data_IF_200132293782
#
_entry.id   IF_200132293782
#
_cell.length_a   1.000
_cell.length_b   1.000
_cell.length_c   1.000
_cell.angle_alpha   90.00
_cell.angle_beta   90.00
_cell.angle_gamma   90.00
#
_symmetry.space_group_name_H-M   'P 1'
#
loop_
_entity.id
_entity.type
_entity.pdbx_description
1 polymer ?
#
# COMPACT_ATOMS: atom_id res chain seq x y z
N UNK A 1 6.78 104.52 97.60
CA UNK A 1 5.18 104.73 96.63
C UNK A 1 5.18 103.62 95.62
N UNK A 2 3.87 103.40 95.09
CA UNK A 2 3.64 101.95 94.54
C UNK A 2 3.72 101.28 93.26
N UNK A 3 4.02 100.09 92.95
CA UNK A 3 4.17 99.93 91.28
C UNK A 3 5.15 99.40 90.92
N UNK A 4 6.01 97.94 90.10
CA UNK A 4 4.68 96.83 89.74
C UNK A 4 5.26 95.61 89.68
N UNK A 5 4.86 94.41 90.63
CA UNK A 5 5.20 93.41 89.73
C UNK A 5 4.78 92.76 88.09
N UNK A 6 5.20 91.97 87.34
CA UNK A 6 4.88 91.88 86.31
C UNK A 6 5.45 90.78 86.63
N UNK A 7 4.89 89.68 86.62
CA UNK A 7 5.09 87.91 86.84
C UNK A 7 5.08 87.74 84.91
N UNK A 8 6.80 87.09 84.37
CA UNK A 8 7.03 86.17 83.90
C UNK A 8 7.81 85.25 84.00
N UNK A 9 7.58 83.91 84.38
CA UNK A 9 8.15 82.29 84.65
C UNK A 9 8.66 82.12 83.12
N UNK A 10 9.80 81.98 82.74
CA UNK A 10 10.16 80.88 82.08
C UNK A 10 11.54 81.42 81.12
N UNK A 11 12.50 79.82 81.59
CA UNK A 11 13.78 79.44 80.89
C UNK A 11 14.94 80.48 80.47
N UNK A 12 15.89 79.82 81.95
CA UNK A 12 17.07 79.83 81.74
C UNK A 12 17.44 77.96 81.41
N UNK A 13 18.55 77.90 80.24
CA UNK A 13 18.73 76.49 80.09
C UNK A 13 20.17 77.43 79.38
N UNK A 14 21.24 76.97 79.71
CA UNK A 14 22.60 77.79 80.04
C UNK A 14 22.92 77.49 78.40
N UNK A 15 23.76 79.09 77.46
CA UNK A 15 24.14 78.33 76.66
C UNK A 15 25.32 77.67 75.86
N UNK A 16 25.36 76.13 75.87
CA UNK A 16 26.92 75.88 75.46
C UNK A 16 26.50 74.88 74.05
N UNK A 17 27.34 75.25 73.09
CA UNK A 17 27.76 74.64 71.56
C UNK A 17 26.25 74.10 70.58
N UNK A 18 26.08 74.85 69.47
CA UNK A 18 25.48 74.52 68.52
C UNK A 18 26.48 74.27 67.27
N UNK A 19 26.92 72.81 67.27
CA UNK A 19 27.27 72.51 66.11
C UNK A 19 26.62 70.99 65.47
N UNK A 20 25.68 71.12 65.32
CA UNK A 20 24.72 69.92 64.35
C UNK A 20 23.92 70.53 63.43
N UNK A 21 24.05 69.69 62.11
CA UNK A 21 23.20 69.70 60.79
C UNK A 21 21.83 69.14 60.96
N UNK A 22 21.07 69.54 59.89
CA UNK A 22 19.68 68.50 59.49
C UNK A 22 19.71 67.66 60.63
N UNK A 23 19.13 66.99 61.52
CA UNK A 23 19.12 65.67 62.47
C UNK A 23 18.96 64.47 61.22
N UNK A 24 17.97 64.40 60.15
CA UNK A 24 18.21 63.18 59.30
C UNK A 24 19.51 63.39 58.14
N UNK A 25 20.49 63.94 57.77
CA UNK A 25 21.83 64.37 57.46
C UNK A 25 22.58 64.06 58.88
N UNK A 26 22.56 63.03 59.57
CA UNK A 26 23.93 62.54 60.40
C UNK A 26 24.90 61.43 59.83
N UNK A 27 25.93 62.09 59.01
CA UNK A 27 27.11 61.15 58.32
C UNK A 27 27.92 60.37 58.84
N UNK A 28 27.30 60.30 60.89
CA UNK A 28 27.97 59.47 61.53
C UNK A 28 27.14 57.79 62.17
N UNK A 29 25.77 57.97 61.50
CA UNK A 29 25.26 56.61 61.03
C UNK A 29 25.21 55.84 60.36
N UNK A 30 25.67 56.94 59.05
CA UNK A 30 25.98 56.16 57.57
C UNK A 30 26.95 54.69 57.93
N UNK A 31 27.83 55.08 58.17
CA UNK A 31 28.35 54.11 58.57
C UNK A 31 27.98 52.23 59.21
N UNK A 32 27.45 52.56 59.85
CA UNK A 32 26.52 51.48 60.72
C UNK A 32 25.23 50.95 59.28
N UNK A 33 24.68 51.74 58.44
CA UNK A 33 24.00 52.06 57.76
C UNK A 33 24.42 51.02 56.64
N UNK A 34 25.47 51.56 56.19
CA UNK A 34 26.46 50.81 54.98
C UNK A 34 26.97 49.49 55.70
N UNK A 35 27.12 49.54 56.85
CA UNK A 35 27.48 47.52 57.15
C UNK A 35 26.48 46.56 57.72
N UNK A 36 25.52 47.29 57.93
CA UNK A 36 24.11 46.55 58.04
C UNK A 36 23.24 45.68 57.02
N UNK A 37 23.13 47.01 55.72
CA UNK A 37 23.35 46.75 54.35
C UNK A 37 23.83 45.75 53.50
N UNK A 38 24.90 45.68 53.87
CA UNK A 38 26.31 44.79 53.34
C UNK A 38 26.07 43.73 53.71
N UNK A 39 25.76 43.51 55.16
CA UNK A 39 25.38 42.28 56.24
C UNK A 39 24.14 41.69 55.24
N UNK A 40 23.26 42.22 55.56
CA UNK A 40 21.63 41.39 54.89
C UNK A 40 21.37 41.67 53.65
N UNK A 41 22.28 42.21 52.54
CA UNK A 41 22.48 42.02 51.60
C UNK A 41 22.53 41.05 50.99
N UNK A 42 24.07 40.80 51.53
CA UNK A 42 24.82 39.82 51.07
C UNK A 42 24.50 38.56 51.65
N UNK A 43 23.72 38.29 53.13
CA UNK A 43 22.84 37.11 53.31
C UNK A 43 21.97 36.85 52.29
N UNK A 44 20.92 37.73 51.84
CA UNK A 44 19.83 37.66 51.03
C UNK A 44 20.10 37.19 49.20
N UNK A 45 21.75 37.85 49.00
CA UNK A 45 22.59 37.16 47.94
C UNK A 45 22.88 36.01 48.12
N UNK A 46 23.46 35.65 49.23
CA UNK A 46 23.67 33.93 49.37
C UNK A 46 22.63 33.18 49.31
N UNK A 47 21.51 33.49 50.07
CA UNK A 47 20.23 32.69 49.74
C UNK A 47 19.37 32.41 48.34
N UNK A 48 19.16 33.54 47.92
CA UNK A 48 18.99 33.86 46.09
C UNK A 48 19.78 32.65 45.26
N UNK A 49 21.19 32.87 45.62
CA UNK A 49 22.03 32.47 45.01
C UNK A 49 21.84 30.78 45.04
N UNK A 50 21.91 30.12 46.47
CA UNK A 50 21.83 28.94 46.79
C UNK A 50 20.08 28.47 46.76
N UNK A 51 19.72 28.81 46.77
CA UNK A 51 17.92 28.29 46.52
C UNK A 51 16.62 28.43 45.49
N UNK A 52 16.99 30.05 45.44
CA UNK A 52 15.78 30.52 44.54
C UNK A 52 16.64 29.99 43.01
N UNK A 53 17.73 30.59 42.45
CA UNK A 53 18.05 30.40 41.69
C UNK A 53 17.96 28.99 41.11
N UNK A 54 18.68 28.04 41.65
CA UNK A 54 18.82 26.43 41.72
C UNK A 54 17.64 25.86 41.19
N UNK A 55 16.49 26.35 41.97
CA UNK A 55 15.00 25.92 42.25
C UNK A 55 14.44 26.04 40.48
N UNK A 56 14.35 27.76 39.81
CA UNK A 56 13.97 28.35 39.26
C UNK A 56 15.15 27.16 38.15
N UNK A 57 16.16 27.31 37.66
CA UNK A 57 17.09 26.46 37.14
C UNK A 57 16.14 24.57 36.70
N UNK A 58 15.83 24.22 37.89
CA UNK A 58 15.60 22.68 37.55
C UNK A 58 14.27 22.76 36.95
N UNK A 59 13.44 23.81 37.54
CA UNK A 59 12.35 24.07 36.47
C UNK A 59 12.17 23.94 35.04
N UNK A 60 13.10 24.84 34.89
CA UNK A 60 13.57 25.09 33.31
C UNK A 60 13.55 23.65 32.92
N UNK A 61 15.11 23.30 33.47
CA UNK A 61 16.11 22.09 32.85
C UNK A 61 14.68 21.03 32.79
N UNK A 62 14.15 20.52 33.63
CA UNK A 62 12.82 20.09 33.69
C UNK A 62 11.48 20.08 32.43
N UNK A 63 11.64 21.39 31.85
CA UNK A 63 10.65 21.31 30.84
C UNK A 63 11.66 20.93 29.62
N UNK A 64 12.86 21.60 29.55
CA UNK A 64 13.77 21.37 27.94
C UNK A 64 13.35 19.58 27.80
N UNK A 65 13.90 19.35 28.64
CA UNK A 65 14.48 17.54 29.14
C UNK A 65 12.53 16.86 28.23
N UNK A 66 11.74 17.66 28.94
CA UNK A 66 10.58 16.86 29.13
C UNK A 66 10.00 17.42 27.82
N UNK A 67 10.64 18.52 26.73
CA UNK A 67 10.11 18.68 25.54
C UNK A 67 10.53 18.28 24.52
N UNK A 68 11.99 17.99 24.85
CA UNK A 68 13.01 17.16 23.93
C UNK A 68 12.90 15.22 23.83
N UNK A 69 12.25 14.77 24.86
CA UNK A 69 11.90 13.59 25.23
C UNK A 69 10.89 13.82 24.23
N UNK A 70 10.07 14.79 24.46
CA UNK A 70 8.06 13.77 23.43
C UNK A 70 8.86 14.67 22.46
N UNK A 71 9.55 15.65 21.39
CA UNK A 71 10.12 15.74 20.34
C UNK A 71 10.80 14.80 19.82
N UNK A 72 11.85 14.43 20.34
CA UNK A 72 12.37 12.94 19.94
C UNK A 72 11.87 11.72 19.82
N UNK A 73 10.39 11.63 20.88
CA UNK A 73 9.26 10.37 20.36
C UNK A 73 8.70 10.81 19.38
N UNK A 74 8.06 12.08 19.52
CA UNK A 74 7.33 12.53 18.02
C UNK A 74 8.07 11.83 16.61
N UNK A 75 9.61 12.21 16.62
CA UNK A 75 10.26 12.01 15.50
C UNK A 75 10.58 10.58 14.75
N UNK A 76 10.91 9.35 16.21
CA UNK A 76 10.76 8.26 16.21
C UNK A 76 9.68 7.82 15.43
N UNK A 77 8.85 8.57 16.27
CA UNK A 77 7.32 7.59 15.74
C UNK A 77 6.92 8.15 14.21
N UNK A 78 6.97 9.20 13.44
CA UNK A 78 7.14 9.56 12.12
C UNK A 78 7.97 8.87 11.44
N UNK A 79 9.28 8.49 11.84
CA UNK A 79 10.22 7.88 10.92
C UNK A 79 9.81 6.59 10.83
N UNK A 80 9.44 6.31 12.22
CA UNK A 80 9.22 4.75 12.01
C UNK A 80 7.66 4.16 11.19
N UNK A 81 6.95 5.58 10.98
CA UNK A 81 5.33 5.46 10.19
C UNK A 81 5.36 6.04 8.62
N UNK A 82 6.85 6.79 8.80
CA UNK A 82 7.41 6.38 7.00
C UNK A 82 8.11 5.69 6.76
N UNK A 83 8.64 4.84 7.28
CA UNK A 83 9.17 3.38 7.38
C UNK A 83 8.06 2.34 6.84
N UNK A 84 7.37 2.59 8.04
CA UNK A 84 5.87 1.83 7.59
C UNK A 84 5.51 1.53 6.49
N UNK A 85 5.44 2.81 5.57
CA UNK A 85 4.15 3.45 4.52
C UNK A 85 5.05 3.03 3.49
N UNK A 86 6.41 3.41 3.24
CA UNK A 86 6.84 3.30 2.63
C UNK A 86 7.36 1.25 2.03
N UNK A 87 7.61 0.54 3.37
CA UNK A 87 7.41 -0.96 3.28
C UNK A 87 5.89 -1.66 2.59
N UNK A 88 4.81 -0.81 2.62
CA UNK A 88 3.96 -0.97 2.67
C UNK A 88 3.52 -0.82 0.85
N UNK A 89 3.66 0.58 0.56
CA UNK A 89 3.69 0.89 -0.87
C UNK A 89 4.46 0.21 -1.56
N UNK A 90 5.87 -0.41 -1.22
CA UNK A 90 6.77 -1.40 -1.72
C UNK A 90 6.04 -2.87 -1.62
N UNK A 91 5.38 -3.38 -1.15
CA UNK A 91 5.10 -4.59 -1.00
C UNK A 91 3.87 -4.73 -1.44
N UNK A 92 2.99 -3.59 -1.76
CA UNK A 92 1.54 -3.67 -2.48
C UNK A 92 2.07 -3.42 -4.26
N UNK A 93 2.90 -2.87 -4.47
CA UNK A 93 3.52 -2.62 -5.89
C UNK A 93 4.40 -3.92 -6.11
N UNK A 94 4.79 -4.76 -5.56
CA UNK A 94 5.41 -5.96 -5.63
C UNK A 94 4.84 -7.02 -5.68
N UNK A 95 3.76 -6.92 -4.69
CA UNK A 95 2.51 -7.80 -5.19
C UNK A 95 1.66 -7.63 -6.82
N UNK A 96 1.63 -6.28 -6.93
CA UNK A 96 0.55 -6.02 -8.31
C UNK A 96 1.61 -6.68 -9.45
N UNK A 97 2.97 -6.35 -9.37
CA UNK A 97 3.60 -6.78 -10.53
C UNK A 97 3.74 -8.03 -10.55
N UNK A 98 3.64 -9.25 -9.47
CA UNK A 98 3.59 -10.35 -9.44
C UNK A 98 2.03 -11.11 -10.22
N UNK A 99 0.73 -10.33 -9.62
CA UNK A 99 -0.23 -10.64 -9.89
C UNK A 99 -0.49 -10.41 -11.38
N UNK A 100 0.43 -9.17 -11.70
CA UNK A 100 0.23 -8.74 -13.66
C UNK A 100 1.07 -10.48 -14.11
N UNK A 101 2.40 -10.12 -13.34
CA UNK A 101 3.41 -11.46 -13.98
C UNK A 101 2.39 -13.16 -14.11
N UNK A 102 1.47 -13.18 -13.10
CA UNK A 102 1.00 -14.56 -12.69
C UNK A 102 -0.58 -14.65 -14.14
N UNK A 103 -0.83 -13.55 -13.99
CA UNK A 103 -1.93 -13.02 -15.56
C UNK A 103 -1.24 -13.42 -16.17
N UNK A 104 -0.49 -12.29 -16.72
CA UNK A 104 0.13 -12.62 -18.14
C UNK A 104 0.66 -14.40 -18.37
N UNK A 105 1.41 -14.72 -17.91
CA UNK A 105 1.84 -16.20 -17.85
C UNK A 105 1.26 -17.32 -17.75
N UNK A 106 -0.30 -16.78 -17.35
CA UNK A 106 -1.34 -17.59 -17.20
C UNK A 106 -2.08 -17.86 -19.08
N UNK A 107 -2.16 -16.46 -19.16
CA UNK A 107 -3.18 -16.93 -20.76
C UNK A 107 -1.92 -16.80 -21.57
N UNK A 108 -0.68 -16.71 -21.70
CA UNK A 108 0.70 -17.38 -22.00
C UNK A 108 0.68 -18.78 -22.17
N UNK A 109 0.44 -19.21 -21.29
CA UNK A 109 0.28 -21.01 -21.03
C UNK A 109 -1.59 -21.04 -21.69
N UNK A 110 -2.43 -20.43 -21.05
CA UNK A 110 -3.54 -21.18 -22.03
C UNK A 110 -3.73 -20.98 -23.45
N UNK A 111 -2.69 -20.05 -23.86
CA UNK A 111 -2.81 -20.00 -25.27
C UNK A 111 -2.06 -21.19 -25.81
N UNK A 112 -0.87 -21.87 -25.03
CA UNK A 112 -0.17 -22.09 -25.80
C UNK A 112 -1.37 -23.55 -25.61
N UNK A 113 -1.72 -23.81 -24.93
CA UNK A 113 -2.46 -25.04 -24.78
C UNK A 113 -3.84 -25.37 -25.51
N UNK A 114 -4.69 -23.74 -25.74
CA UNK A 114 -5.66 -23.86 -26.77
C UNK A 114 -4.94 -24.37 -28.26
N UNK A 115 -4.10 -23.66 -28.90
CA UNK A 115 -2.98 -23.80 -30.19
C UNK A 115 -3.01 -25.49 -30.22
N UNK A 116 -2.31 -26.10 -29.07
CA UNK A 116 -1.80 -27.40 -29.06
C UNK A 116 -3.24 -28.36 -29.53
N UNK A 117 -4.26 -27.98 -28.19
CA UNK A 117 -5.53 -28.86 -28.64
C UNK A 117 -5.96 -28.64 -29.96
N UNK A 118 -6.46 -27.32 -30.56
CA UNK A 118 -7.00 -27.49 -31.87
C UNK A 118 -5.72 -27.61 -32.96
N UNK A 119 -4.77 -27.63 -32.98
CA UNK A 119 -4.01 -28.96 -33.57
C UNK A 119 -4.10 -30.34 -33.60
N UNK A 120 -4.36 -30.70 -32.33
CA UNK A 120 -4.79 -31.67 -32.27
C UNK A 120 -5.87 -32.38 -32.96
N UNK A 121 -6.76 -31.34 -32.55
CA UNK A 121 -8.46 -31.77 -33.09
C UNK A 121 -8.45 -31.42 -34.35
N UNK A 122 -7.71 -30.28 -35.38
CA UNK A 122 -7.70 -30.35 -36.77
C UNK A 122 -7.15 -31.75 -37.00
N UNK A 123 -6.02 -32.15 -36.71
CA UNK A 123 -5.73 -33.82 -37.18
C UNK A 123 -6.44 -34.93 -36.88
N UNK A 124 -6.68 -35.08 -35.94
CA UNK A 124 -8.28 -35.95 -35.57
C UNK A 124 -9.22 -35.58 -36.57
N UNK A 125 -9.32 -34.66 -36.78
CA UNK A 125 -10.58 -34.05 -37.50
C UNK A 125 -10.50 -34.76 -38.98
N UNK A 126 -9.47 -34.49 -39.40
CA UNK A 126 -8.95 -34.89 -40.89
C UNK A 126 -8.74 -36.00 -41.12
N UNK A 127 -8.04 -36.93 -40.14
CA UNK A 127 -7.65 -38.50 -40.23
C UNK A 127 -9.50 -38.67 -39.89
N UNK A 128 -10.57 -38.72 -39.85
CA UNK A 128 -12.11 -39.26 -39.55
C UNK A 128 -12.10 -38.45 -40.81
N UNK A 129 -11.84 -37.47 -41.37
CA UNK A 129 -12.77 -37.15 -42.40
C UNK A 129 -11.93 -37.99 -44.05
N UNK A 130 -10.91 -38.45 -43.74
CA UNK A 130 -9.95 -39.38 -44.60
C UNK A 130 -10.56 -40.83 -44.64
N UNK A 131 -10.69 -41.61 -43.23
CA UNK A 131 -11.45 -42.60 -43.36
C UNK A 131 -12.98 -42.76 -43.48
N UNK A 132 -13.41 -41.75 -43.24
CA UNK A 132 -14.84 -41.89 -44.13
C UNK A 132 -15.01 -41.22 -45.62
N UNK A 133 -14.29 -41.10 -46.23
CA UNK A 133 -14.15 -40.79 -47.51
C UNK A 133 -13.45 -42.23 -48.28
N UNK A 134 -12.39 -42.36 -47.40
CA UNK A 134 -12.03 -43.54 -47.81
C UNK A 134 -13.09 -44.72 -47.57
N UNK A 135 -14.22 -44.84 -46.07
CA UNK A 135 -15.36 -46.10 -46.36
C UNK A 135 -16.27 -45.26 -47.73
N UNK A 136 -16.97 -44.14 -47.90
CA UNK A 136 -17.86 -44.04 -48.88
C UNK A 136 -17.32 -44.46 -50.42
N UNK A 137 -15.69 -44.63 -50.52
CA UNK A 137 -15.24 -44.82 -52.21
C UNK A 137 -15.96 -46.25 -51.90
N UNK A 138 -15.65 -47.30 -50.83
CA UNK A 138 -15.41 -48.07 -50.92
C UNK A 138 -17.29 -48.83 -51.15
N UNK A 139 -17.93 -48.57 -50.16
CA UNK A 139 -19.33 -48.68 -50.76
C UNK A 139 -20.12 -48.20 -51.49
N UNK A 140 -19.30 -47.26 -53.01
CA UNK A 140 -19.12 -46.61 -53.72
C UNK A 140 -19.10 -48.15 -55.06
N UNK A 141 -18.15 -47.91 -54.02
CA UNK A 141 -17.46 -49.45 -55.42
C UNK A 141 -18.07 -50.88 -55.39
N UNK A 142 -18.61 -51.46 -54.01
CA UNK A 142 -19.17 -52.33 -53.82
C UNK A 142 -20.79 -52.06 -54.41
N UNK A 143 -21.65 -50.95 -54.12
CA UNK A 143 -22.25 -50.66 -55.01
C UNK A 143 -22.59 -50.74 -56.50
N UNK A 144 -21.35 -50.66 -57.32
CA UNK A 144 -21.45 -50.30 -58.65
C UNK A 144 -21.08 -51.41 -58.86
N UNK A 145 -20.59 -52.64 -57.93
CA UNK A 145 -19.57 -54.07 -58.37
C UNK A 145 -21.58 -55.24 -58.34
N UNK A 146 -22.57 -54.36 -57.51
CA UNK A 146 -23.85 -55.32 -57.32
C UNK A 146 -24.66 -54.69 -58.64
N UNK A 147 -24.64 -53.44 -59.18
CA UNK A 147 -25.32 -53.01 -60.11
C UNK A 147 -25.40 -54.25 -61.10
N UNK A 148 -24.27 -55.05 -61.67
CA UNK A 148 -24.10 -55.81 -63.03
C UNK A 148 -24.83 -56.74 -62.41
N UNK A 149 -25.17 -57.30 -61.38
CA UNK A 149 -25.59 -58.57 -60.95
C UNK A 149 -27.11 -58.18 -60.94
N UNK A 150 -27.55 -57.37 -60.54
CA UNK A 150 -29.05 -56.68 -60.08
C UNK A 150 -29.18 -56.52 -61.87
N UNK A 151 -28.86 -55.96 -62.40
CA UNK A 151 -29.07 -55.30 -63.45
C UNK A 151 -29.16 -56.60 -64.45
N UNK A 152 -28.67 -57.70 -64.47
CA UNK A 152 -28.63 -59.01 -65.31
C UNK A 152 -29.67 -59.89 -64.67
N UNK A 153 -29.74 -60.00 -63.06
CA UNK A 153 -30.71 -60.28 -62.82
C UNK A 153 -32.63 -60.27 -63.17
N UNK A 154 -32.47 -58.70 -63.34
CA UNK A 154 -33.78 -58.34 -63.67
C UNK A 154 -34.07 -58.19 -65.49
N UNK A 155 -32.50 -58.37 -65.97
CA UNK A 155 -32.77 -58.35 -67.62
C UNK A 155 -33.18 -59.78 -67.44
N UNK A 156 -32.57 -60.72 -67.02
CA UNK A 156 -32.90 -62.20 -67.35
C UNK A 156 -34.67 -62.19 -67.35
N UNK A 157 -35.07 -61.95 -65.94
CA UNK A 157 -36.50 -61.65 -65.33
C UNK A 157 -37.38 -61.30 -66.60
N UNK A 158 -37.22 -59.78 -67.10
CA UNK A 158 -37.91 -59.25 -67.89
C UNK A 158 -37.33 -60.00 -69.47
N UNK A 159 -36.69 -60.77 -69.66
CA UNK A 159 -36.64 -61.34 -70.56
C UNK A 159 -37.03 -62.74 -70.99
N UNK A 160 -37.35 -63.39 -69.97
CA UNK A 160 -38.22 -64.44 -69.83
C UNK A 160 -39.98 -64.45 -69.77
N UNK A 161 -40.12 -62.92 -69.10
CA UNK A 161 -41.68 -62.71 -68.97
C UNK A 161 -41.94 -62.37 -70.51
N UNK A 162 -41.14 -61.98 -70.98
CA UNK A 162 -41.41 -61.31 -72.66
C UNK A 162 -41.00 -62.72 -73.71
N UNK A 163 -40.28 -63.39 -73.65
CA UNK A 163 -40.02 -64.20 -74.67
C UNK A 163 -40.76 -65.71 -74.42
N UNK A 164 -40.88 -66.09 -72.93
CA UNK A 164 -41.43 -67.48 -72.46
C UNK A 164 -40.23 -68.54 -72.53
N UNK A 165 -38.99 -68.20 -72.78
CA UNK A 165 -37.96 -68.75 -72.45
C UNK A 165 -36.74 -67.99 -72.06
N UNK A 166 -35.98 -68.87 -71.23
CA UNK A 166 -34.88 -67.73 -70.00
C UNK A 166 -33.81 -67.93 -71.33
N UNK A 167 -33.29 -66.94 -71.45
CA UNK A 167 -31.93 -66.62 -72.27
C UNK A 167 -30.32 -66.94 -71.61
N UNK A 168 -29.82 -67.91 -72.32
CA UNK A 168 -28.48 -68.54 -72.22
C UNK A 168 -27.36 -67.78 -71.43
N UNK A 169 -27.10 -67.93 -70.27
CA UNK A 169 -26.14 -66.90 -69.41
C UNK A 169 -25.13 -66.58 -70.10
N UNK A 170 -24.68 -67.51 -71.46
CA UNK A 170 -23.59 -66.49 -71.98
C UNK A 170 -23.56 -65.71 -72.81
N UNK A 171 -25.16 -65.62 -73.00
CA UNK A 171 -25.22 -64.61 -74.25
C UNK A 171 -25.80 -63.20 -73.92
N UNK A 172 -26.49 -63.36 -72.76
CA UNK A 172 -26.76 -62.46 -71.58
C UNK A 172 -25.75 -61.33 -71.12
N UNK A 173 -24.13 -62.74 -70.51
CA UNK A 173 -23.43 -62.08 -70.03
C UNK A 173 -22.55 -61.53 -71.06
N UNK A 174 -22.24 -61.38 -72.45
CA UNK A 174 -21.92 -60.92 -73.33
C UNK A 174 -22.33 -59.57 -73.50
N UNK A 175 -23.86 -59.43 -74.04
CA UNK A 175 -24.72 -58.15 -73.99
C UNK A 175 -24.46 -57.75 -72.85
N UNK A 176 -24.49 -57.83 -71.54
CA UNK A 176 -24.34 -57.03 -70.42
C UNK A 176 -23.17 -55.95 -70.17
N UNK A 177 -22.11 -56.97 -70.62
CA UNK A 177 -20.55 -56.95 -70.68
C UNK A 177 -20.38 -55.44 -71.58
N UNK A 178 -21.14 -55.56 -72.92
CA UNK A 178 -20.81 -54.73 -73.99
C UNK A 178 -22.00 -53.54 -73.97
N UNK A 179 -22.62 -53.50 -72.93
CA UNK A 179 -23.59 -52.40 -72.85
C UNK A 179 -22.90 -51.36 -71.43
N UNK A 180 -22.14 -52.03 -70.67
CA UNK A 180 -21.37 -51.84 -69.39
C UNK A 180 -19.89 -51.31 -69.78
N UNK A 181 -19.24 -51.66 -70.95
CA UNK A 181 -18.49 -50.76 -70.96
C UNK A 181 -18.30 -49.71 -72.25
#
# INVERSE_FOLDING_TARGET
MAGNAETNTEVHIPAEEHGAGFPPFDATTYSSQILWLAITFGFFYWMMKNVAVPRIAGILEDRRDRIAGDLGEANRLKEETDAAIAAYEQALSEARSKAHGIAHDTRAKLKADQEARREKAETELADKLSAAEAHIAGIKTEALSQIGDIAGETTTALVEQLMGKAPTKTDLTKALKSAMN
#
